data_IF_837102222844
#
_entry.id   IF_837102222844
#
_cell.length_a   1.000
_cell.length_b   1.000
_cell.length_c   1.000
_cell.angle_alpha   90.00
_cell.angle_beta   90.00
_cell.angle_gamma   90.00
#
_symmetry.space_group_name_H-M   'P 1'
#
loop_
_entity.id
_entity.type
_entity.pdbx_description
1 polymer ?
#
# COMPACT_ATOMS: atom_id res chain seq x y z
N UNK A 1 24.49 -37.93 -6.17
CA UNK A 1 24.63 -36.52 -5.90
C UNK A 1 23.48 -36.09 -5.01
N UNK A 2 23.50 -35.84 -4.24
CA UNK A 2 22.89 -35.00 -3.72
C UNK A 2 22.13 -33.69 -4.03
N UNK A 3 20.79 -33.40 -4.94
CA UNK A 3 20.64 -32.18 -5.56
C UNK A 3 20.69 -30.95 -4.85
N UNK A 4 21.67 -29.42 -5.11
CA UNK A 4 21.30 -28.68 -4.20
C UNK A 4 19.83 -28.21 -3.54
N UNK A 5 20.03 -28.34 -2.21
CA UNK A 5 18.34 -28.03 -1.83
C UNK A 5 18.31 -26.28 -1.68
N UNK A 6 17.09 -26.05 -2.63
CA UNK A 6 16.94 -25.19 -3.04
C UNK A 6 15.86 -24.32 -1.74
N UNK A 7 15.33 -25.33 -0.75
CA UNK A 7 14.39 -24.93 0.11
C UNK A 7 15.70 -24.37 1.35
N UNK A 8 16.39 -22.61 0.84
CA UNK A 8 17.22 -22.08 1.93
C UNK A 8 17.13 -20.55 1.68
N UNK A 9 16.96 -20.21 3.27
CA UNK A 9 16.74 -18.49 3.33
C UNK A 9 18.15 -17.86 2.97
N UNK A 10 18.11 -16.74 2.17
CA UNK A 10 19.51 -16.24 1.75
C UNK A 10 20.59 -15.38 2.75
N UNK A 11 19.54 -14.99 4.21
CA UNK A 11 19.70 -13.81 5.25
C UNK A 11 18.73 -14.64 6.71
N UNK A 12 18.91 -13.90 7.20
CA UNK A 12 18.13 -14.29 8.87
C UNK A 12 16.49 -13.44 8.88
N UNK A 13 15.97 -14.79 9.09
CA UNK A 13 14.40 -14.66 8.88
C UNK A 13 13.83 -13.05 9.44
N UNK A 14 14.38 -12.45 10.77
CA UNK A 14 13.92 -11.40 11.81
C UNK A 14 14.16 -10.23 10.94
N UNK A 15 15.44 -10.50 10.04
CA UNK A 15 15.61 -9.45 9.68
C UNK A 15 15.18 -9.04 8.16
N UNK A 16 14.59 -9.80 7.35
CA UNK A 16 14.01 -9.99 6.30
C UNK A 16 12.41 -9.69 6.73
N UNK A 17 11.89 -10.32 7.71
CA UNK A 17 10.75 -9.78 8.16
C UNK A 17 10.60 -8.23 8.57
N UNK A 18 11.46 -7.77 9.17
CA UNK A 18 11.71 -6.37 9.81
C UNK A 18 12.10 -5.40 8.85
N UNK A 19 12.36 -5.72 7.55
CA UNK A 19 12.97 -4.66 6.07
C UNK A 19 11.62 -5.09 5.23
N UNK A 20 10.96 -6.56 5.38
CA UNK A 20 9.93 -6.47 4.70
C UNK A 20 8.49 -5.20 5.21
N UNK A 21 8.38 -5.68 6.44
CA UNK A 21 7.28 -4.95 7.41
C UNK A 21 7.53 -3.13 7.35
N UNK A 22 8.60 -2.68 7.34
CA UNK A 22 9.09 -1.25 7.13
C UNK A 22 8.93 -1.20 5.81
N UNK A 23 9.27 -1.60 4.74
CA UNK A 23 9.28 -1.28 3.33
C UNK A 23 7.97 -0.91 2.51
N UNK A 24 7.24 -2.20 3.21
CA UNK A 24 5.43 -2.45 3.14
C UNK A 24 4.90 -1.46 3.63
N UNK A 25 5.27 -0.86 4.80
CA UNK A 25 4.31 0.67 5.40
C UNK A 25 5.03 1.35 5.15
N UNK A 26 6.48 1.63 4.20
CA UNK A 26 6.81 2.89 3.89
C UNK A 26 5.57 2.60 1.77
N UNK A 27 5.49 1.75 1.69
CA UNK A 27 4.85 1.80 -0.01
C UNK A 27 3.33 1.79 0.25
N UNK A 28 2.50 1.48 1.53
CA UNK A 28 1.35 2.07 1.52
C UNK A 28 1.13 2.97 2.01
N UNK A 29 1.87 3.99 2.61
CA UNK A 29 1.70 5.30 3.11
C UNK A 29 2.07 5.97 1.87
N UNK A 30 2.92 5.73 0.93
CA UNK A 30 3.13 6.68 -0.74
C UNK A 30 1.88 5.99 -1.46
N UNK A 31 1.47 4.64 -1.86
CA UNK A 31 0.11 4.34 -2.18
C UNK A 31 -1.47 4.76 -1.74
N UNK A 32 -1.52 5.28 -0.52
CA UNK A 32 -2.42 5.96 0.25
C UNK A 32 -2.38 7.26 0.27
N UNK A 33 -1.60 8.01 -0.40
CA UNK A 33 -1.46 9.17 -0.37
C UNK A 33 -1.72 9.56 -2.10
N UNK A 34 -1.29 8.86 -2.55
CA UNK A 34 -1.89 8.32 -4.02
C UNK A 34 -3.05 7.78 -4.73
N UNK A 35 -3.50 7.16 -4.25
CA UNK A 35 -4.68 6.46 -4.67
C UNK A 35 -6.21 7.72 -3.77
N UNK A 36 -5.77 7.90 -2.38
CA UNK A 36 -6.66 8.42 -1.55
C UNK A 36 -6.54 10.08 -2.67
N UNK A 37 -5.53 10.42 -2.78
CA UNK A 37 -5.55 11.99 -3.20
C UNK A 37 -5.87 12.26 -4.56
N UNK A 38 -6.18 11.37 -5.20
CA UNK A 38 -6.51 11.06 -6.53
C UNK A 38 -8.14 10.78 -6.97
N UNK A 39 -8.83 9.95 -5.86
CA UNK A 39 -10.05 9.80 -5.36
C UNK A 39 -10.60 11.41 -4.66
N UNK A 40 -10.02 11.56 -3.97
CA UNK A 40 -10.81 13.18 -3.29
C UNK A 40 -10.76 14.33 -4.29
N UNK A 41 -9.18 14.26 -5.13
CA UNK A 41 -9.61 14.95 -5.93
C UNK A 41 -10.68 15.16 -7.14
N UNK A 42 -11.46 13.75 -7.65
CA UNK A 42 -12.28 13.44 -8.57
C UNK A 42 -13.24 13.88 -7.82
N UNK A 43 -13.48 13.46 -6.66
CA UNK A 43 -14.70 13.78 -5.61
C UNK A 43 -14.69 15.41 -5.24
N UNK A 44 -14.23 16.38 -5.16
CA UNK A 44 -13.38 17.69 -4.41
C UNK A 44 -14.39 18.53 -5.84
N UNK A 45 -13.45 18.01 -6.64
CA UNK A 45 -14.06 18.77 -8.04
C UNK A 45 -15.30 18.58 -8.81
N UNK A 46 -15.57 17.57 -8.43
CA UNK A 46 -17.30 16.89 -8.85
C UNK A 46 -18.07 17.85 -8.09
N UNK A 47 -18.14 18.49 -6.95
CA UNK A 47 -18.85 19.29 -6.22
C UNK A 47 -18.17 21.03 -6.22
N UNK A 48 -17.19 21.24 -7.10
CA UNK A 48 -17.02 22.58 -7.30
C UNK A 48 -16.48 22.76 -5.64
N UNK A 49 -15.96 21.90 -4.99
CA UNK A 49 -15.68 22.52 -3.08
C UNK A 49 -14.20 23.18 -3.25
N UNK A 50 -13.32 22.67 -4.38
CA UNK A 50 -12.00 22.90 -4.55
C UNK A 50 -11.88 24.46 -5.54
N UNK A 51 -11.36 25.36 -5.82
CA UNK A 51 -11.03 25.85 -6.95
C UNK A 51 -9.99 25.64 -8.00
N UNK A 52 -10.05 25.74 -9.09
CA UNK A 52 -9.44 24.98 -10.15
C UNK A 52 -8.01 25.05 -10.30
N UNK A 53 -7.43 26.16 -8.82
CA UNK A 53 -5.78 26.08 -8.99
C UNK A 53 -5.62 25.14 -7.83
N UNK A 54 -6.07 25.04 -6.69
CA UNK A 54 -5.48 24.06 -6.00
C UNK A 54 -6.49 22.46 -6.48
N UNK A 55 -6.98 21.99 -6.97
CA UNK A 55 -6.80 20.92 -7.27
C UNK A 55 -5.73 20.68 -8.68
N UNK A 56 -5.71 21.78 -9.44
CA UNK A 56 -3.99 21.39 -10.13
C UNK A 56 -2.95 21.42 -9.46
N UNK A 57 -2.76 22.33 -8.10
CA UNK A 57 -1.76 21.41 -6.92
C UNK A 57 -1.60 20.75 -6.69
N UNK A 58 -2.89 19.40 -6.26
CA UNK A 58 -2.58 18.19 -6.04
C UNK A 58 -2.23 17.81 -7.15
N UNK A 59 -2.88 17.70 -8.03
CA UNK A 59 -2.04 16.63 -9.92
C UNK A 59 -1.06 17.11 -9.89
N UNK A 60 -0.06 17.98 -9.59
CA UNK A 60 1.33 17.91 -10.28
C UNK A 60 1.92 17.53 -8.98
N UNK A 61 1.43 16.65 -8.22
CA UNK A 61 2.27 15.66 -7.15
C UNK A 61 2.26 14.22 -7.75
N UNK A 62 0.87 13.95 -8.16
CA UNK A 62 0.57 12.69 -8.19
C UNK A 62 1.84 12.00 -9.37
N UNK A 63 2.36 12.52 -10.58
CA UNK A 63 3.41 11.96 -11.01
C UNK A 63 4.65 11.56 -10.27
N UNK A 64 5.20 11.93 -9.18
CA UNK A 64 6.35 12.19 -8.48
C UNK A 64 5.89 10.92 -7.00
N UNK A 65 4.39 10.92 -6.64
CA UNK A 65 3.83 10.44 -5.70
C UNK A 65 3.79 9.05 -6.41
N UNK A 66 3.36 8.74 -8.00
CA UNK A 66 3.80 7.24 -8.65
C UNK A 66 4.89 6.44 -8.36
N UNK A 67 5.74 7.77 -9.16
CA UNK A 67 7.03 6.92 -9.00
C UNK A 67 8.11 6.78 -7.78
N UNK A 68 7.14 7.75 -6.64
CA UNK A 68 7.56 6.65 -5.01
C UNK A 68 7.56 5.50 -4.64
N UNK A 69 5.48 5.41 -5.00
CA UNK A 69 4.77 4.23 -5.20
C UNK A 69 5.24 3.08 -5.71
N UNK A 70 5.45 3.25 -6.85
CA UNK A 70 6.48 2.07 -7.74
C UNK A 70 7.73 1.77 -7.07
N UNK A 71 8.32 2.57 -6.45
CA UNK A 71 9.54 2.66 -6.10
C UNK A 71 10.12 1.92 -4.73
N UNK A 72 8.92 2.07 -3.75
CA UNK A 72 8.92 1.53 -2.46
C UNK A 72 7.91 0.31 -2.48
N UNK A 73 7.56 -0.01 -3.59
CA UNK A 73 6.54 -1.25 -3.69
C UNK A 73 7.31 -2.57 -4.29
N UNK A 74 8.51 -1.83 -4.64
CA UNK A 74 9.98 -3.21 -5.24
C UNK A 74 10.31 -4.12 -4.37
N UNK A 75 11.05 -3.49 -3.02
CA UNK A 75 11.73 -3.82 -1.88
C UNK A 75 10.56 -5.26 -1.43
N UNK A 76 9.53 -4.56 -0.95
CA UNK A 76 8.56 -5.44 -0.09
C UNK A 76 8.29 -6.86 -0.76
N UNK A 77 7.78 -6.74 -2.24
CA UNK A 77 7.37 -7.46 -2.73
C UNK A 77 8.99 -8.66 -3.13
N UNK A 78 9.59 -8.03 -3.67
CA UNK A 78 10.81 -9.11 -3.28
C UNK A 78 11.34 -9.86 -2.04
N UNK A 79 11.44 -9.01 -0.99
CA UNK A 79 11.01 -9.81 0.32
C UNK A 79 10.48 -10.79 0.46
N UNK A 80 8.77 -10.53 -0.16
CA UNK A 80 7.95 -11.48 0.15
C UNK A 80 8.09 -12.68 -0.89
N UNK A 81 8.50 -12.68 -1.94
CA UNK A 81 8.91 -13.67 -2.97
C UNK A 81 10.02 -14.01 -2.34
N UNK A 82 10.89 -13.73 -1.54
CA UNK A 82 12.33 -14.60 -1.26
C UNK A 82 11.47 -15.18 0.37
N UNK A 83 10.97 -14.85 0.58
CA UNK A 83 10.34 -15.82 2.06
C UNK A 83 9.33 -16.90 1.58
N UNK A 84 8.00 -16.40 0.65
CA UNK A 84 7.37 -17.36 0.20
C UNK A 84 7.13 -17.56 -1.32
N UNK A 85 7.88 -17.86 -1.82
CA UNK A 85 8.01 -17.96 -3.20
C UNK A 85 7.39 -19.06 -3.96
N UNK A 86 6.80 -19.86 -3.11
CA UNK A 86 5.75 -21.15 -3.76
C UNK A 86 4.53 -20.62 -4.05
N UNK A 87 4.05 -20.10 -2.65
CA UNK A 87 2.97 -19.63 -2.91
C UNK A 87 2.75 -18.21 -3.41
N UNK A 88 3.16 -16.92 -3.56
CA UNK A 88 3.46 -16.16 -4.31
C UNK A 88 3.54 -16.36 -6.03
N UNK A 89 4.86 -17.35 -6.43
CA UNK A 89 5.10 -17.53 -7.70
C UNK A 89 3.87 -18.58 -8.54
N UNK A 90 3.00 -19.14 -7.58
CA UNK A 90 1.63 -20.15 -7.81
C UNK A 90 0.67 -19.34 -7.97
N UNK A 91 0.29 -18.16 -6.98
CA UNK A 91 -0.67 -17.42 -7.30
C UNK A 91 -0.91 -16.94 -8.38
N UNK A 92 0.39 -16.01 -8.59
CA UNK A 92 0.98 -15.53 -9.95
C UNK A 92 0.35 -16.14 -11.14
N UNK A 93 0.75 -17.50 -11.10
CA UNK A 93 1.15 -18.16 -12.60
C UNK A 93 -0.83 -18.90 -12.79
N UNK A 94 -1.37 -18.77 -11.54
CA UNK A 94 -2.80 -18.68 -11.84
C UNK A 94 -3.97 -17.53 -12.38
N UNK A 95 -3.50 -16.83 -11.86
CA UNK A 95 -4.19 -15.36 -12.12
C UNK A 95 -2.71 -14.61 -13.46
N UNK A 96 -1.81 -14.98 -14.16
CA UNK A 96 -0.96 -15.09 -15.15
C UNK A 96 -1.06 -13.45 -15.45
N UNK A 97 -2.77 -13.50 -16.50
CA UNK A 97 -2.77 -12.24 -17.03
C UNK A 97 -3.08 -11.33 -16.59
N UNK A 98 -3.68 -11.26 -15.35
CA UNK A 98 -4.19 -10.60 -14.62
C UNK A 98 -2.96 -9.54 -14.05
N UNK A 99 -2.29 -10.27 -13.50
CA UNK A 99 -0.93 -10.30 -13.07
C UNK A 99 0.18 -9.40 -14.22
N UNK A 100 0.20 -9.94 -15.06
CA UNK A 100 1.15 -9.13 -16.25
C UNK A 100 0.43 -8.12 -16.53
N UNK A 101 -0.95 -7.84 -16.39
CA UNK A 101 -1.78 -6.54 -16.34
C UNK A 101 -1.36 -5.52 -15.72
N UNK A 102 -0.55 -5.68 -14.82
CA UNK A 102 -0.33 -4.94 -13.28
C UNK A 102 0.89 -3.89 -14.23
N UNK A 103 1.74 -4.00 -14.32
CA UNK A 103 2.54 -3.08 -15.08
C UNK A 103 1.88 -2.05 -16.22
N UNK A 104 1.06 -2.84 -17.13
CA UNK A 104 0.39 -2.11 -17.95
C UNK A 104 -0.28 -1.30 -17.60
N UNK A 105 -1.17 -1.65 -16.54
CA UNK A 105 -1.83 -0.63 -15.85
C UNK A 105 -1.47 0.52 -14.93
N UNK A 106 -0.37 0.07 -14.47
CA UNK A 106 0.31 1.42 -13.80
C UNK A 106 1.01 2.34 -14.98
N UNK A 107 1.60 1.87 -15.49
CA UNK A 107 2.35 2.63 -16.96
C UNK A 107 1.14 3.59 -17.58
N UNK A 108 -0.31 3.15 -17.95
CA UNK A 108 -1.11 3.70 -18.13
C UNK A 108 -2.24 4.70 -17.54
N UNK A 109 -2.08 4.96 -16.38
CA UNK A 109 -2.19 5.18 -15.02
C UNK A 109 -1.22 6.38 -14.94
N UNK A 110 0.16 6.42 -14.70
CA UNK A 110 1.25 6.69 -15.21
C UNK A 110 1.41 8.20 -15.97
N UNK A 111 0.95 7.51 -17.07
CA UNK A 111 0.32 8.57 -18.13
C UNK A 111 -0.27 9.32 -18.45
N UNK A 112 -1.46 9.09 -17.53
CA UNK A 112 -2.97 9.68 -17.34
C UNK A 112 -2.65 10.83 -16.15
N UNK A 113 -2.19 10.41 -14.92
CA UNK A 113 -1.68 11.46 -14.47
C UNK A 113 -0.58 12.70 -14.31
N UNK A 114 0.20 11.98 -15.69
CA UNK A 114 0.98 13.19 -16.31
C UNK A 114 0.17 14.00 -17.16
N UNK A 115 -0.65 13.64 -17.71
CA UNK A 115 -1.39 14.60 -18.63
C UNK A 115 -2.52 15.22 -17.64
N UNK A 116 -2.85 14.54 -17.14
CA UNK A 116 -3.49 15.44 -15.78
C UNK A 116 -2.75 16.53 -14.88
N UNK A 117 -1.48 16.59 -15.15
CA UNK A 117 -0.94 17.21 -14.37
C UNK A 117 -0.62 18.51 -15.02
N UNK A 118 0.13 17.99 -16.14
CA UNK A 118 0.27 19.19 -17.58
C UNK A 118 -1.29 20.09 -18.17
N UNK A 119 -2.28 19.47 -18.40
CA UNK A 119 -3.33 19.84 -18.50
C UNK A 119 -3.74 20.53 -17.53
N UNK A 120 -3.71 20.55 -16.18
CA UNK A 120 -4.12 21.29 -15.03
C UNK A 120 -2.93 22.77 -15.18
N UNK A 121 -1.64 22.28 -15.25
CA UNK A 121 -1.13 23.63 -15.53
C UNK A 121 -1.32 24.30 -16.44
N UNK A 122 -1.89 23.98 -17.92
CA UNK A 122 -1.88 24.87 -19.29
C UNK A 122 -3.08 25.31 -19.21
N UNK A 123 -4.83 24.80 -18.53
CA UNK A 123 -5.67 25.40 -18.89
C UNK A 123 -6.33 25.34 -17.35
N UNK A 124 -6.01 25.39 -16.25
CA UNK A 124 -6.26 25.55 -15.01
C UNK A 124 -7.33 24.01 -14.52
N UNK A 125 -7.28 23.07 -15.52
CA UNK A 125 -8.11 21.77 -15.16
C UNK A 125 -7.19 20.51 -15.37
N UNK A 126 -7.51 19.78 -14.11
CA UNK A 126 -6.80 18.76 -14.12
C UNK A 126 -7.35 17.43 -15.26
N UNK A 127 -8.61 17.52 -16.26
CA UNK A 127 -9.23 16.64 -16.50
C UNK A 127 -9.72 15.50 -16.03
N UNK A 128 -11.15 15.55 -15.74
CA UNK A 128 -12.03 14.31 -14.93
C UNK A 128 -12.17 13.34 -15.75
N UNK A 129 -11.69 12.86 -16.77
CA UNK A 129 -11.86 11.81 -17.70
C UNK A 129 -10.14 11.00 -17.40
N UNK A 130 -9.28 11.82 -17.85
CA UNK A 130 -7.78 11.59 -17.26
C UNK A 130 -7.68 10.91 -16.02
N UNK A 131 -8.15 11.54 -15.29
CA UNK A 131 -8.03 11.38 -13.76
C UNK A 131 -8.74 9.46 -13.22
N UNK A 132 -9.92 10.06 -14.06
CA UNK A 132 -10.81 8.49 -13.98
C UNK A 132 -10.01 7.56 -14.81
N UNK A 133 -9.74 7.73 -15.64
CA UNK A 133 -8.25 6.51 -16.40
C UNK A 133 -7.19 5.82 -15.26
N UNK A 134 -6.69 7.45 -14.59
CA UNK A 134 -5.64 6.93 -13.59
C UNK A 134 -6.15 5.91 -12.18
N UNK A 135 -7.56 6.31 -12.17
CA UNK A 135 -8.17 5.66 -10.74
C UNK A 135 -8.37 4.32 -11.20
N UNK A 136 -9.21 4.31 -12.72
CA UNK A 136 -9.29 3.27 -12.59
C UNK A 136 -8.20 1.66 -13.02
N UNK A 137 -7.42 2.45 -13.46
CA UNK A 137 -5.86 1.58 -13.43
C UNK A 137 -5.24 1.23 -11.94
N UNK A 138 -5.12 2.14 -10.97
CA UNK A 138 -4.76 1.83 -9.23
C UNK A 138 -5.93 0.98 -8.90
N UNK A 139 -7.09 0.97 -9.16
CA UNK A 139 -8.09 0.34 -8.51
C UNK A 139 -7.93 -1.16 -8.89
N UNK A 140 -7.67 -1.21 -10.33
CA UNK A 140 -7.13 -2.62 -10.66
C UNK A 140 -5.78 -2.89 -10.36
N UNK A 141 -5.02 -2.41 -10.23
CA UNK A 141 -3.96 -3.07 -9.51
C UNK A 141 -3.85 -3.43 -8.30
N UNK A 142 -4.86 -1.99 -7.48
CA UNK A 142 -4.90 -2.85 -6.11
C UNK A 142 -5.83 -4.00 -5.51
N UNK A 143 -7.13 -4.28 -6.63
CA UNK A 143 -7.95 -5.56 -6.85
C UNK A 143 -7.15 -6.95 -7.26
N UNK A 144 -6.17 -6.71 -8.57
CA UNK A 144 -5.30 -7.89 -8.39
C UNK A 144 -4.54 -8.30 -7.45
N UNK A 145 -4.05 -7.27 -6.81
CA UNK A 145 -2.88 -7.78 -5.70
C UNK A 145 -3.75 -8.15 -4.71
N UNK A 146 -5.16 -7.64 -4.25
CA UNK A 146 -5.53 -8.12 -3.17
C UNK A 146 -6.02 -9.77 -3.33
N UNK A 147 -6.88 -10.18 -4.85
CA UNK A 147 -7.12 -11.46 -5.31
C UNK A 147 -5.78 -12.38 -5.02
N UNK A 148 -5.06 -11.86 -5.69
CA UNK A 148 -3.32 -13.06 -6.17
C UNK A 148 -2.74 -12.89 -4.33
N UNK A 149 -2.92 -12.15 -3.88
CA UNK A 149 -2.15 -12.50 -2.49
C UNK A 149 -3.19 -13.20 -1.52
N UNK A 150 -4.40 -13.13 -1.46
CA UNK A 150 -5.68 -13.98 -0.68
C UNK A 150 -4.88 -15.47 -1.32
N UNK A 151 -5.05 -15.74 -2.53
CA UNK A 151 -5.01 -16.73 -3.11
C UNK A 151 -3.70 -17.27 -2.99
N UNK A 152 -2.27 -16.76 -2.46
CA UNK A 152 -1.31 -17.22 -2.00
C UNK A 152 -1.08 -17.59 -0.47
N UNK A 153 -2.53 -16.92 0.35
CA UNK A 153 -2.52 -17.63 1.54
C UNK A 153 -3.15 -18.74 1.81
N UNK A 154 -3.67 -19.08 0.54
CA UNK A 154 -4.51 -20.78 0.49
C UNK A 154 -3.77 -21.74 -0.47
N UNK A 155 -2.88 -22.51 -0.16
CA UNK A 155 -2.18 -23.50 -1.10
C UNK A 155 -2.82 -24.49 -1.76
N UNK A 156 -4.09 -24.90 -0.82
CA UNK A 156 -5.10 -25.89 -1.40
C UNK A 156 -6.32 -25.47 -2.49
N UNK A 157 -6.79 -24.36 -2.21
CA UNK A 157 -7.36 -23.23 -3.45
C UNK A 157 -6.34 -23.04 -4.54
N UNK A 158 -5.19 -22.67 -4.49
CA UNK A 158 -4.59 -22.43 -6.12
C UNK A 158 -4.21 -24.16 -6.58
N UNK A 159 -3.83 -25.11 -5.83
CA UNK A 159 -3.99 -26.47 -6.38
C UNK A 159 -5.07 -26.87 -7.12
N UNK A 160 -6.42 -26.38 -6.59
CA UNK A 160 -7.50 -26.76 -7.17
C UNK A 160 -7.64 -25.84 -8.58
N UNK A 161 -7.69 -24.81 -8.73
CA UNK A 161 -7.49 -23.96 -9.92
C UNK A 161 -6.88 -24.10 -10.58
N UNK A 162 -5.50 -24.58 -10.45
CA UNK A 162 -4.32 -24.85 -11.36
C UNK A 162 -4.70 -26.00 -12.02
N UNK A 163 -5.31 -27.01 -11.28
CA UNK A 163 -5.86 -28.13 -11.62
C UNK A 163 -6.73 -28.17 -13.05
N UNK A 164 -8.00 -27.19 -12.86
CA UNK A 164 -9.02 -26.99 -13.23
C UNK A 164 -8.78 -26.25 -14.86
N UNK A 165 -8.24 -25.07 -14.59
CA UNK A 165 -7.42 -24.34 -15.65
C UNK A 165 -6.15 -23.92 -15.89
N UNK A 166 -5.26 -23.68 -16.72
CA UNK A 166 -3.93 -23.23 -16.16
C UNK A 166 -3.62 -22.36 -17.17
N UNK A 167 -4.96 -21.55 -17.94
CA UNK A 167 -4.71 -20.65 -19.12
C UNK A 167 -4.37 -19.28 -18.50
N UNK A 168 -4.02 -19.12 -17.08
CA UNK A 168 -3.68 -17.94 -16.75
C UNK A 168 -4.47 -17.00 -16.82
N UNK A 169 -6.11 -16.99 -17.03
CA UNK A 169 -7.21 -16.12 -16.62
C UNK A 169 -8.27 -16.58 -15.32
N UNK A 170 -7.42 -17.20 -14.98
CA UNK A 170 -8.27 -17.65 -13.56
C UNK A 170 -8.39 -16.78 -12.63
N UNK A 171 -9.97 -15.91 -12.27
CA UNK A 171 -9.57 -15.30 -11.11
C UNK A 171 -9.94 -15.64 -9.68
N UNK A 172 -9.37 -15.21 -8.77
CA UNK A 172 -9.78 -15.71 -7.17
C UNK A 172 -10.75 -15.70 -7.08
N UNK A 173 -12.09 -16.70 -6.77
CA UNK A 173 -13.72 -17.20 -6.78
C UNK A 173 -14.06 -17.05 -5.35
N UNK A 174 -12.79 -16.83 -4.43
CA UNK A 174 -13.32 -16.27 -3.04
C UNK A 174 -13.23 -15.06 -2.50
N UNK A 175 -14.22 -14.37 -2.82
CA UNK A 175 -14.31 -12.63 -3.09
C UNK A 175 -14.50 -12.53 -1.33
N UNK A 176 -14.94 -13.16 -0.59
CA UNK A 176 -15.42 -12.91 0.91
C UNK A 176 -13.49 -13.05 1.44
N UNK A 177 -12.84 -13.35 1.29
CA UNK A 177 -11.42 -13.53 1.47
C UNK A 177 -10.64 -12.35 1.44
N UNK A 178 -11.18 -11.52 0.51
CA UNK A 178 -9.96 -10.31 -0.09
C UNK A 178 -11.37 -8.87 -0.09
N UNK A 179 -12.51 -9.10 0.03
CA UNK A 179 -13.16 -8.09 -0.45
C UNK A 179 -13.11 -6.70 0.67
N UNK A 180 -13.35 -7.34 1.62
CA UNK A 180 -13.59 -6.72 3.29
C UNK A 180 -11.86 -5.97 3.28
N UNK A 181 -11.07 -6.71 3.08
CA UNK A 181 -9.59 -6.48 3.18
C UNK A 181 -9.57 -5.59 2.24
N UNK A 182 -9.73 -5.39 0.74
CA UNK A 182 -9.62 -4.97 -0.03
C UNK A 182 -10.52 -3.33 0.19
N UNK A 183 -11.55 -3.33 0.68
CA UNK A 183 -12.38 -1.94 1.37
C UNK A 183 -12.12 -1.28 2.18
N UNK A 184 -11.18 -1.67 2.90
CA UNK A 184 -10.87 -1.59 4.16
C UNK A 184 -9.12 -0.78 3.74
N UNK A 185 -8.64 -1.30 3.24
CA UNK A 185 -7.29 -0.19 2.28
C UNK A 185 -7.76 0.78 1.58
N UNK A 186 -8.97 0.36 0.69
CA UNK A 186 -9.31 1.27 0.17
C UNK A 186 -9.96 3.09 1.06
N UNK A 187 -10.77 2.56 1.94
CA UNK A 187 -11.24 3.42 3.05
C UNK A 187 -10.22 4.39 3.67
N UNK A 188 -9.10 3.49 3.86
CA UNK A 188 -7.67 3.74 4.83
C UNK A 188 -6.59 4.44 3.85
N UNK A 189 -6.63 4.65 2.23
CA UNK A 189 -6.44 5.06 1.57
C UNK A 189 -6.77 6.71 1.50
N UNK A 190 -8.10 6.76 1.19
CA UNK A 190 -8.91 8.17 1.57
C UNK A 190 -8.56 9.00 3.45
N UNK A 191 -8.57 8.07 4.18
CA UNK A 191 -8.05 8.44 5.20
C UNK A 191 -6.63 9.27 5.04
N UNK A 192 -5.68 8.52 4.84
CA UNK A 192 -4.43 9.01 4.52
C UNK A 192 -4.63 10.66 3.49
N UNK A 193 -5.14 10.04 2.21
CA UNK A 193 -5.55 10.91 1.26
C UNK A 193 -5.89 12.52 1.82
N UNK A 194 -6.94 12.45 2.85
CA UNK A 194 -7.34 13.40 3.40
C UNK A 194 -6.38 13.93 4.15
N UNK A 195 -5.47 13.04 5.14
CA UNK A 195 -4.40 14.01 5.68
C UNK A 195 -3.70 14.52 4.97
N UNK A 196 -3.33 14.45 3.94
CA UNK A 196 -2.13 14.98 2.98
C UNK A 196 -3.06 16.35 2.62
N UNK A 197 -4.36 16.16 2.53
CA UNK A 197 -5.56 17.10 1.31
C UNK A 197 -4.98 18.60 2.37
N UNK A 198 -6.12 18.03 3.96
CA UNK A 198 -5.60 18.74 5.28
C UNK A 198 -4.49 19.36 5.02
N UNK A 199 -3.05 18.77 5.42
CA UNK A 199 -2.10 19.44 5.31
C UNK A 199 -1.46 20.25 4.32
N UNK A 200 -1.84 19.84 3.03
CA UNK A 200 -1.57 20.80 2.15
C UNK A 200 -2.15 21.85 2.08
N UNK A 201 -3.25 22.09 2.07
CA UNK A 201 -4.66 22.96 2.02
C UNK A 201 -4.49 23.68 4.25
N UNK A 202 -4.06 23.39 4.71
CA UNK A 202 -3.87 24.13 6.25
C UNK A 202 -4.05 25.71 6.46
N UNK A 203 -3.58 26.63 5.25
CA UNK A 203 -3.89 27.63 4.87
C UNK A 203 -5.48 28.43 4.88
N UNK A 204 -6.09 26.87 4.15
CA UNK A 204 -6.78 27.90 3.60
C UNK A 204 -8.19 26.70 3.84
N UNK A 205 -9.29 27.38 4.25
CA UNK A 205 -10.34 26.85 5.36
C UNK A 205 -11.32 26.01 4.11
N UNK A 206 -11.69 25.62 3.10
CA UNK A 206 -12.42 25.10 2.51
C UNK A 206 -11.90 23.54 2.19
N UNK A 207 -10.65 23.63 1.91
CA UNK A 207 -9.66 23.07 1.05
C UNK A 207 -9.15 21.42 2.54
N UNK A 208 -8.98 22.52 3.39
CA UNK A 208 -8.73 21.87 4.78
C UNK A 208 -9.43 21.62 5.78
N UNK A 209 -11.04 21.70 5.70
CA UNK A 209 -12.52 21.30 5.73
C UNK A 209 -13.17 19.78 4.64
N UNK A 210 -12.25 19.94 3.77
CA UNK A 210 -12.35 19.36 3.24
C UNK A 210 -11.37 17.76 3.24
N UNK A 211 -10.53 18.03 3.51
CA UNK A 211 -9.24 16.91 3.65
C UNK A 211 -9.64 16.61 5.54
N UNK A 212 -10.09 17.15 6.39
CA UNK A 212 -11.16 16.92 7.69
C UNK A 212 -12.06 15.91 7.07
N UNK A 213 -12.53 15.92 6.48
CA UNK A 213 -14.35 15.41 6.13
C UNK A 213 -13.89 14.08 5.77
N UNK A 214 -12.41 13.93 4.66
CA UNK A 214 -11.80 12.27 4.21
C UNK A 214 -11.15 12.35 4.80
N UNK A 215 -10.45 12.77 6.06
CA UNK A 215 -9.66 12.40 7.01
C UNK A 215 -10.99 11.43 8.11
N UNK A 216 -11.71 12.28 8.23
CA UNK A 216 -12.23 11.47 9.41
C UNK A 216 -13.10 10.26 8.72
N UNK A 217 -13.85 10.69 7.62
CA UNK A 217 -14.92 9.71 7.06
C UNK A 217 -14.27 8.18 6.64
N UNK A 218 -13.06 8.57 5.92
CA UNK A 218 -12.06 7.64 5.45
C UNK A 218 -11.67 6.79 7.06
N UNK A 219 -11.54 7.13 8.27
CA UNK A 219 -10.98 6.80 9.19
C UNK A 219 -12.14 5.68 9.77
N UNK A 220 -13.54 6.25 10.11
CA UNK A 220 -14.81 5.65 10.24
C UNK A 220 -15.14 4.36 9.08
N UNK A 221 -15.30 4.89 8.14
CA UNK A 221 -15.75 3.37 6.87
C UNK A 221 -14.85 2.32 7.23
N UNK A 222 -13.21 2.88 7.40
CA UNK A 222 -11.81 2.04 7.51
C UNK A 222 -12.55 1.23 8.73
N UNK A 223 -12.39 1.64 10.29
CA UNK A 223 -13.20 0.95 11.25
C UNK A 223 -14.02 0.06 10.70
N UNK A 224 -15.25 0.54 10.34
CA UNK A 224 -16.15 -0.18 10.32
C UNK A 224 -15.98 -1.82 9.47
N UNK A 225 -15.46 -1.20 8.41
CA UNK A 225 -14.92 -2.43 7.63
C UNK A 225 -13.96 -3.39 8.30
N UNK A 226 -13.03 -2.63 8.87
CA UNK A 226 -11.86 -3.31 9.19
C UNK A 226 -12.88 -4.27 11.14
N UNK A 227 -13.34 -3.71 11.49
CA UNK A 227 -14.40 -4.48 12.32
C UNK A 227 -15.12 -5.62 11.69
N UNK A 228 -15.75 -5.43 10.29
CA UNK A 228 -16.64 -6.50 9.63
C UNK A 228 -15.31 -7.81 9.09
N UNK A 229 -14.48 -7.37 9.09
CA UNK A 229 -12.95 -8.12 7.93
C UNK A 229 -12.66 -8.72 9.17
N UNK A 230 -12.64 -8.37 10.53
CA UNK A 230 -12.28 -9.29 11.66
C UNK A 230 -12.81 -9.94 12.51
N UNK A 231 -14.37 -9.83 12.14
CA UNK A 231 -15.51 -10.92 12.73
C UNK A 231 -15.36 -12.17 11.36
N UNK A 232 -15.08 -11.64 9.88
CA UNK A 232 -14.95 -12.77 8.72
C UNK A 232 -13.63 -13.44 8.98
N UNK A 233 -12.91 -12.93 9.86
CA UNK A 233 -11.51 -14.39 10.39
C UNK A 233 -11.80 -15.45 10.34
N UNK A 234 -13.31 -15.81 11.02
CA UNK A 234 -14.00 -16.78 12.01
C UNK A 234 -12.80 -17.30 13.09
N UNK A 235 -12.33 -19.13 12.24
CA UNK A 235 -11.71 -19.83 13.13
C UNK A 235 -10.02 -19.39 13.22
N UNK A 236 -9.85 -18.36 12.37
CA UNK A 236 -8.78 -17.25 12.78
C UNK A 236 -8.55 -16.42 13.80
N UNK A 237 -9.71 -15.99 14.48
CA UNK A 237 -10.08 -15.05 15.11
C UNK A 237 -9.42 -15.12 16.35
N UNK A 238 -9.76 -16.59 16.94
CA UNK A 238 -9.46 -16.89 18.41
C UNK A 238 -7.62 -17.20 18.46
N UNK A 239 -7.17 -17.20 17.72
CA UNK A 239 -5.71 -17.53 17.38
C UNK A 239 -4.73 -16.03 17.25
N UNK A 240 -5.45 -15.49 16.63
CA UNK A 240 -5.19 -13.73 16.36
C UNK A 240 -5.58 -12.96 17.37
N UNK A 241 -6.51 -13.12 18.65
CA UNK A 241 -6.71 -12.73 19.74
C UNK A 241 -5.72 -13.06 20.97
N UNK A 242 -4.89 -14.35 20.78
CA UNK A 242 -4.26 -15.34 21.50
C UNK A 242 -2.50 -14.91 21.42
N UNK A 243 -2.25 -14.10 20.12
CA UNK A 243 -1.20 -13.53 19.42
C UNK A 243 -1.11 -11.82 20.35
N UNK A 244 0.17 -11.60 20.06
CA UNK A 244 1.00 -10.00 20.19
C UNK A 244 0.05 -9.16 18.81
N UNK A 245 -0.56 -9.75 17.81
CA UNK A 245 -1.20 -9.07 16.90
C UNK A 245 -2.45 -8.58 17.52
N UNK A 246 -2.78 -8.35 18.72
CA UNK A 246 -4.40 -7.99 19.49
C UNK A 246 -4.01 -6.57 20.05
N UNK A 247 -2.83 -6.66 20.39
CA UNK A 247 -2.08 -5.47 21.10
C UNK A 247 -1.56 -4.73 20.49
N UNK A 248 -0.64 -4.89 19.09
CA UNK A 248 -0.54 -4.27 17.80
C UNK A 248 -1.96 -3.83 17.26
N UNK A 249 -2.95 -4.63 16.96
CA UNK A 249 -4.63 -3.99 16.32
C UNK A 249 -4.64 -3.11 17.36
N UNK A 250 -4.95 -3.22 18.49
CA UNK A 250 -5.50 -2.02 20.04
C UNK A 250 -4.61 -0.48 19.55
N UNK A 251 -3.61 -1.18 19.77
CA UNK A 251 -2.57 0.36 20.04
C UNK A 251 -2.85 0.83 18.59
N UNK A 252 -2.63 0.40 17.26
CA UNK A 252 -3.06 0.88 16.25
C UNK A 252 -4.54 1.80 15.95
N UNK A 253 -5.33 1.43 16.63
CA UNK A 253 -6.62 1.77 16.46
C UNK A 253 -6.64 3.44 17.51
N UNK A 254 -5.75 3.16 18.92
CA UNK A 254 -5.68 4.08 19.62
C UNK A 254 -4.17 5.36 19.14
N UNK A 255 -3.59 4.54 18.06
CA UNK A 255 -2.93 5.44 17.67
C UNK A 255 -3.20 6.33 15.99
N UNK A 256 -4.51 5.60 15.74
CA UNK A 256 -5.40 6.37 14.91
C UNK A 256 -5.94 7.04 15.28
N UNK A 257 -6.90 7.41 16.38
CA UNK A 257 -7.46 8.25 16.94
C UNK A 257 -6.39 9.17 17.68
N UNK A 258 -5.38 9.19 18.14
CA UNK A 258 -4.71 9.86 18.60
C UNK A 258 -3.83 11.08 17.28
N UNK A 259 -3.70 10.37 16.42
CA UNK A 259 -3.61 11.41 14.83
C UNK A 259 -5.01 11.96 14.71
N UNK A 260 -5.88 11.72 14.49
CA UNK A 260 -6.96 13.21 14.94
C UNK A 260 -6.80 14.13 15.20
N UNK A 261 -6.81 13.77 16.74
CA UNK A 261 -6.76 14.77 18.34
C UNK A 261 -5.36 16.39 17.66
N UNK A 262 -3.93 15.75 16.98
CA UNK A 262 -3.44 16.42 16.91
C UNK A 262 -2.99 16.96 15.25
N UNK A 263 -4.11 16.32 14.53
CA UNK A 263 -4.50 17.37 13.34
C UNK A 263 -5.53 18.07 13.56
N UNK A 264 -6.64 17.90 14.12
CA UNK A 264 -7.47 19.30 14.51
C UNK A 264 -6.65 20.48 14.80
N UNK A 265 -5.47 20.09 16.16
CA UNK A 265 -4.95 21.24 16.84
C UNK A 265 -3.60 21.59 15.50
N UNK A 266 -3.58 20.91 14.03
CA UNK A 266 -2.49 21.48 13.32
C UNK A 266 -1.56 20.95 13.24
N UNK A 267 -1.15 20.03 14.28
CA UNK A 267 -0.03 19.69 14.14
C UNK A 267 0.21 18.83 13.71
N UNK A 268 0.55 18.72 12.48
CA UNK A 268 0.75 17.46 11.42
C UNK A 268 1.86 16.83 11.32
N UNK A 269 2.71 17.29 12.19
CA UNK A 269 4.17 16.19 11.99
C UNK A 269 3.64 15.13 13.17
N UNK A 270 3.38 15.50 14.30
CA UNK A 270 2.81 14.24 15.37
C UNK A 270 1.65 13.72 14.71
N UNK A 271 0.39 14.00 14.22
CA UNK A 271 -0.86 13.17 13.38
C UNK A 271 0.23 12.89 12.66
N UNK A 272 1.50 13.04 11.86
CA UNK A 272 1.56 12.32 10.56
C UNK A 272 2.20 11.21 11.55
N UNK A 273 3.16 11.27 12.34
CA UNK A 273 3.82 10.03 13.18
C UNK A 273 2.88 9.43 13.20
N UNK A 274 1.81 9.35 14.39
CA UNK A 274 0.96 8.99 14.75
C UNK A 274 0.47 8.00 13.79
N UNK A 275 0.03 8.61 12.92
CA UNK A 275 -0.83 7.93 11.45
C UNK A 275 0.26 6.78 10.85
N UNK A 276 1.32 7.19 10.86
CA UNK A 276 2.77 6.07 10.29
C UNK A 276 2.58 4.93 10.86
N UNK A 277 2.80 4.84 12.48
CA UNK A 277 3.09 4.02 13.41
C UNK A 277 1.25 3.65 13.63
N UNK A 278 0.54 3.89 13.28
CA UNK A 278 -1.13 2.89 13.17
C UNK A 278 -0.73 2.29 11.78
N UNK A 279 -0.61 2.81 10.61
CA UNK A 279 -0.22 2.48 9.12
C UNK A 279 0.52 0.85 9.80
N UNK A 280 2.14 1.37 10.62
CA UNK A 280 2.91 0.35 10.23
C UNK A 280 2.46 -1.41 11.45
N UNK A 281 1.44 -0.65 12.26
CA UNK A 281 1.14 -1.75 13.32
C UNK A 281 -0.38 -2.20 12.18
N UNK A 282 -1.08 -1.83 11.55
CA UNK A 282 -1.76 -2.87 11.12
C UNK A 282 -1.59 -3.48 9.96
N UNK A 283 0.21 -3.10 9.10
CA UNK A 283 0.58 -4.09 8.20
C UNK A 283 1.25 -5.37 9.13
N UNK A 284 1.84 -4.89 10.18
CA UNK A 284 2.27 -5.93 11.09
C UNK A 284 0.85 -6.87 11.84
N UNK A 285 -0.45 -6.59 12.02
CA UNK A 285 -1.44 -7.48 12.31
C UNK A 285 -1.68 -8.15 11.02
N UNK A 286 -1.56 -7.35 9.69
CA UNK A 286 -1.86 -8.48 8.12
C UNK A 286 -0.44 -9.74 7.61
N UNK A 287 0.77 -9.24 8.72
CA UNK A 287 1.23 -9.91 8.44
C UNK A 287 1.19 -11.43 9.58
N UNK A 288 0.94 -11.11 10.67
CA UNK A 288 0.01 -12.16 11.33
C UNK A 288 -1.07 -13.33 10.86
N UNK A 289 -1.84 -11.94 10.82
CA UNK A 289 -2.78 -13.08 10.00
C UNK A 289 -2.82 -14.16 9.13
N UNK A 290 -1.65 -13.61 8.16
CA UNK A 290 -1.27 -14.34 6.97
C UNK A 290 -0.27 -15.64 7.34
N UNK A 291 0.46 -14.99 8.30
CA UNK A 291 1.07 -16.64 9.23
C UNK A 291 -0.09 -17.36 9.89
N UNK A 292 -1.41 -17.14 10.48
CA UNK A 292 -1.57 -17.74 11.16
C UNK A 292 -2.80 -18.44 10.13
N UNK A 293 -3.29 -17.94 8.64
CA UNK A 293 -3.67 -18.53 7.39
C UNK A 293 -2.76 -19.42 6.84
N UNK A 294 -1.40 -19.43 6.88
CA UNK A 294 -0.33 -20.91 6.44
C UNK A 294 -0.24 -21.62 7.29
N UNK A 295 -0.34 -21.63 8.60
CA UNK A 295 -0.34 -22.52 9.67
C UNK A 295 -0.73 -24.21 9.44
N UNK A 296 0.33 -24.65 9.67
CA UNK A 296 0.41 -26.21 9.40
C UNK A 296 0.33 -26.61 7.99
N UNK A 297 0.17 -25.51 6.99
CA UNK A 297 0.67 -26.20 5.36
C UNK A 297 2.60 -25.57 5.29
N UNK A 298 2.56 -24.40 5.58
CA UNK A 298 3.96 -24.29 5.96
C UNK A 298 4.70 -23.91 6.44
N UNK A 299 5.73 -24.12 6.81
CA UNK A 299 6.66 -23.58 8.26
C UNK A 299 8.15 -22.88 7.73
N UNK A 300 7.96 -21.72 7.93
CA UNK A 300 9.27 -20.61 7.59
C UNK A 300 10.50 -21.31 8.49
N UNK A 301 10.37 -21.69 9.70
CA UNK A 301 11.68 -22.04 10.69
C UNK A 301 12.09 -23.43 10.79
N UNK A 302 11.53 -23.92 9.82
CA UNK A 302 11.95 -25.27 9.34
C UNK A 302 12.86 -25.27 8.12
N UNK A 303 13.11 -24.01 7.35
CA UNK A 303 13.72 -24.24 5.57
C UNK A 303 15.47 -23.53 6.67
N UNK A 304 16.30 -24.20 6.00
CA UNK A 304 18.14 -23.97 6.13
C UNK A 304 18.02 -22.61 5.98
N UNK A 305 18.74 -21.55 7.40
CA UNK A 305 18.92 -20.54 7.07
C UNK A 305 20.58 -20.60 6.69
N UNK A 306 21.14 -20.27 4.87
CA UNK A 306 22.38 -19.96 4.32
C UNK A 306 22.89 -18.61 3.71
N UNK A 307 22.99 -17.89 4.69
CA UNK A 307 23.41 -16.32 4.47
C UNK A 307 24.31 -16.06 3.69
N UNK A 308 23.75 -15.60 2.04
CA UNK A 308 24.57 -14.98 1.60
C UNK A 308 25.51 -13.56 1.53
N UNK A 309 26.02 -13.54 2.30
CA UNK A 309 26.72 -11.89 2.90
C UNK A 309 27.24 -11.40 1.81
N UNK A 310 27.60 -11.71 0.39
CA UNK A 310 28.27 -10.98 -0.46
C UNK A 310 27.06 -10.15 -1.08
N UNK A 311 25.44 -10.84 -1.55
CA UNK A 311 24.49 -10.21 -2.04
C UNK A 311 23.97 -9.44 -1.06
N UNK A 312 24.15 -9.72 -0.01
CA UNK A 312 23.64 -8.99 1.62
C UNK A 312 24.27 -7.86 1.33
N UNK A 313 25.62 -7.75 1.23
CA UNK A 313 26.70 -6.22 1.58
C UNK A 313 25.91 -5.58 0.24
N UNK A 314 26.04 -6.14 -0.99
CA UNK A 314 25.64 -5.10 -2.25
C UNK A 314 24.68 -4.38 -1.97
N UNK A 315 23.62 -5.58 -1.67
CA UNK A 315 22.11 -5.32 -0.93
C UNK A 315 22.37 -3.71 -0.78
N UNK A 316 23.13 -3.82 0.63
CA UNK A 316 23.51 -3.01 1.95
C UNK A 316 24.00 -1.32 1.58
N UNK A 317 25.01 -1.58 0.65
CA UNK A 317 25.48 -0.55 -0.20
C UNK A 317 24.61 0.24 -1.21
N UNK A 318 23.65 -0.90 -1.97
CA UNK A 318 23.36 -0.03 -3.02
C UNK A 318 21.71 0.71 -2.31
N UNK A 319 21.49 0.03 -0.85
CA UNK A 319 20.14 0.35 -0.27
C UNK A 319 20.94 2.53 0.26
N UNK A 320 22.09 1.94 1.01
CA UNK A 320 22.91 3.11 1.83
C UNK A 320 22.70 4.00 0.62
N UNK A 321 23.15 3.80 -0.64
CA UNK A 321 23.42 4.65 -2.10
C UNK A 321 22.32 5.41 -2.25
N UNK A 322 20.97 4.48 -2.01
CA UNK A 322 19.79 4.83 -2.45
C UNK A 322 19.24 6.24 -1.87
N UNK A 323 19.72 5.87 -0.39
CA UNK A 323 18.98 6.74 0.49
C UNK A 323 19.69 8.37 0.52
N UNK A 324 20.98 8.38 0.24
CA UNK A 324 21.89 9.22 0.34
C UNK A 324 21.00 10.38 -1.38
N UNK A 325 20.75 9.35 -1.96
CA UNK A 325 20.15 10.07 -3.06
C UNK A 325 19.47 10.57 -3.32
N UNK A 326 18.41 9.77 -2.56
CA UNK A 326 16.90 10.04 -2.13
C UNK A 326 16.82 11.53 -1.16
N UNK A 327 17.62 11.45 0.22
CA UNK A 327 17.77 12.80 0.77
C UNK A 327 18.21 13.18 0.31
N UNK A 328 19.38 13.59 -1.13
CA UNK A 328 19.84 14.55 -1.63
C UNK A 328 18.53 15.21 -2.93
N UNK A 329 17.80 14.30 -3.35
CA UNK A 329 16.80 14.98 -4.37
C UNK A 329 15.24 15.58 -3.83
N UNK A 330 15.28 14.49 -2.17
CA UNK A 330 14.35 15.79 -1.64
C UNK A 330 14.99 16.85 -1.11
N UNK A 331 16.14 17.18 -0.70
CA UNK A 331 16.49 18.29 -0.54
C UNK A 331 16.46 19.46 -1.49
N UNK A 332 16.89 19.45 -3.06
CA UNK A 332 16.69 19.53 -3.93
C UNK A 332 15.38 20.17 -4.30
N UNK A 333 14.06 19.14 -4.32
CA UNK A 333 12.98 19.34 -4.32
C UNK A 333 11.85 20.28 -3.29
N UNK A 334 12.45 20.21 -2.11
CA UNK A 334 12.07 21.26 -0.99
C UNK A 334 12.85 22.37 -1.50
N UNK A 335 13.92 22.21 -1.76
CA UNK A 335 15.37 23.70 -1.57
C UNK A 335 14.60 24.55 -2.66
N UNK A 336 14.63 23.97 -4.06
CA UNK A 336 14.08 24.92 -5.15
C UNK A 336 12.74 25.58 -4.47
N UNK A 337 12.12 25.40 -3.66
CA UNK A 337 11.04 26.12 -3.62
C UNK A 337 11.22 27.87 -2.56
N UNK A 338 12.18 27.07 -1.99
CA UNK A 338 12.61 28.48 -1.06
C UNK A 338 13.38 29.52 -2.18
N UNK A 339 14.23 29.04 -3.27
CA UNK A 339 15.00 30.01 -4.35
C UNK A 339 14.09 30.96 -5.12
N UNK A 340 12.74 30.22 -5.16
CA UNK A 340 11.79 30.86 -5.97
C UNK A 340 10.60 32.01 -5.29
N UNK A 341 10.42 31.84 -3.85
CA UNK A 341 9.64 33.17 -3.28
C UNK A 341 10.70 33.80 -2.81
#
# INVERSE_FOLDING_TARGET
MNLPDYQFISAPLWLVTVLHLLTLSLHFMAMNFLLGGVIITLLSNARKRWDDATAVKFARLFPAATAATVTLGVAPLLFLQLVYPRQVYAAAIVSGWFWLGVPAAVIVAYYALYRASFAGQRTGRAGKAVLLLALAGLLYVSLVYSSVFSMAEQPGLIRDLYARDQSGFVWNPAVGDYALRWLHMVFGALTVGGFFVGLLGRNDVEVFATGKRFFVGGMVAAALVGMAYLLALQEHLLALMRSPAIWALTASVLLSLVSLHFFFKKNFWLSGIMLFLSLAGMVFVRHTVRLLRLAGEFDLASWRVAPQWSPFAMFLACFVVMLVVVAWMLRMFFGAKKSAA
#
